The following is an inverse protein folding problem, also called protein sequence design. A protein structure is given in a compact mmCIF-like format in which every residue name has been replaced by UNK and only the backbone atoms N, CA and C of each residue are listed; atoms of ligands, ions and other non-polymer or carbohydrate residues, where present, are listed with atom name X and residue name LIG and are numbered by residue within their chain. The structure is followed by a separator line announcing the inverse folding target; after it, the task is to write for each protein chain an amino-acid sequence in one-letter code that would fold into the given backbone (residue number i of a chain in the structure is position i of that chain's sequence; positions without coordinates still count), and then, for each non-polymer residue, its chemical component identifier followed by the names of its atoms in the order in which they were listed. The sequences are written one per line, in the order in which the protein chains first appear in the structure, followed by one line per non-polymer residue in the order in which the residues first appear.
data_IF_109703005760
#
_entry.id   IF_109703005760
#
_cell.length_a   1.000
_cell.length_b   1.000
_cell.length_c   1.000
_cell.angle_alpha   90.00
_cell.angle_beta   90.00
_cell.angle_gamma   90.00
#
_symmetry.space_group_name_H-M   'P 1'
#
loop_
_entity.id
_entity.type
_entity.pdbx_description
1 polymer ?
#
# COMPACT_ATOMS: atom_id res chain seq x y z
N UNK A 1 3.92 17.12 17.33
CA UNK A 1 2.53 16.87 18.47
C UNK A 1 2.35 15.19 18.86
N UNK A 2 2.00 15.12 20.15
CA UNK A 2 1.59 13.82 20.90
C UNK A 2 -0.20 13.99 21.10
N UNK A 3 -0.81 12.81 19.83
CA UNK A 3 -2.22 12.79 21.13
C UNK A 3 -1.81 11.93 21.95
N UNK A 4 -2.34 11.92 23.04
CA UNK A 4 -2.65 10.89 24.63
C UNK A 4 -4.21 10.46 23.98
N UNK A 5 -4.38 9.02 23.85
CA UNK A 5 -5.54 8.65 24.05
C UNK A 5 -5.89 7.75 25.54
N UNK A 6 -6.29 8.46 26.12
CA UNK A 6 -6.15 7.87 27.67
C UNK A 6 -8.09 6.98 27.46
N UNK A 7 -7.70 5.86 28.53
CA UNK A 7 -8.53 4.81 28.83
C UNK A 7 -9.15 3.84 27.79
N UNK A 8 -8.54 4.03 26.53
CA UNK A 8 -8.86 3.19 25.22
C UNK A 8 -9.15 1.86 25.18
N UNK A 9 -9.80 1.46 24.92
CA UNK A 9 -10.25 -0.30 24.62
C UNK A 9 -9.15 -0.87 23.47
N UNK A 10 -8.19 -1.04 23.60
CA UNK A 10 -6.95 -1.19 22.67
C UNK A 10 -6.82 -2.87 22.25
N UNK A 11 -7.01 -2.88 20.91
CA UNK A 11 -6.62 -4.19 20.33
C UNK A 11 -5.22 -5.02 20.35
N UNK A 12 -4.87 -5.73 20.90
CA UNK A 12 -3.54 -6.76 20.42
C UNK A 12 -3.31 -7.75 20.72
N UNK A 13 -2.94 -8.40 19.52
CA UNK A 13 -2.72 -9.74 19.55
C UNK A 13 -3.46 -10.74 19.88
N UNK A 14 -5.24 -10.15 19.35
CA UNK A 14 -6.41 -11.41 19.60
C UNK A 14 -6.94 -10.78 20.91
N UNK A 15 -6.32 -10.08 21.81
CA UNK A 15 -6.94 -9.57 23.13
C UNK A 15 -7.70 -7.86 22.84
N UNK A 16 -8.72 -7.34 23.74
CA UNK A 16 -8.90 -6.24 23.76
C UNK A 16 -8.63 -5.96 25.45
N UNK A 17 -7.68 -4.71 25.54
CA UNK A 17 -7.25 -4.65 26.78
C UNK A 17 -7.49 -2.82 26.86
N UNK A 18 -7.88 -2.34 28.18
CA UNK A 18 -7.69 -1.06 28.53
C UNK A 18 -6.40 -0.14 28.71
N UNK A 19 -6.33 0.50 28.07
CA UNK A 19 -4.84 0.83 27.96
C UNK A 19 -4.77 2.60 27.47
N UNK A 20 -3.62 3.56 28.07
CA UNK A 20 -3.85 4.38 27.42
C UNK A 20 -2.75 4.41 25.82
N UNK A 21 -2.64 5.17 24.68
CA UNK A 21 -2.03 4.77 23.69
C UNK A 21 -1.56 6.56 22.91
N UNK A 22 -0.38 6.49 22.94
CA UNK A 22 0.11 7.74 22.48
C UNK A 22 0.62 7.86 21.27
N UNK A 23 -0.05 8.80 20.22
CA UNK A 23 0.59 8.93 18.71
C UNK A 23 1.44 10.00 18.91
N UNK A 24 2.50 9.90 17.92
CA UNK A 24 3.11 11.24 18.03
C UNK A 24 3.22 11.81 16.42
N UNK A 25 2.02 12.78 15.78
CA UNK A 25 2.03 13.36 14.51
C UNK A 25 2.99 13.81 13.60
N UNK A 26 3.25 13.86 13.14
CA UNK A 26 4.60 14.48 12.25
C UNK A 26 5.70 14.32 12.96
N UNK A 27 6.69 14.31 11.73
CA UNK A 27 8.57 14.46 12.09
C UNK A 27 8.83 15.61 11.53
N UNK A 28 8.84 16.13 12.69
CA UNK A 28 9.66 17.49 12.50
C UNK A 28 10.18 18.29 13.66
N UNK A 29 10.85 18.78 13.79
CA UNK A 29 11.87 19.52 14.99
C UNK A 29 10.66 19.89 16.10
N UNK A 30 10.78 19.15 16.96
CA UNK A 30 9.59 19.03 18.07
C UNK A 30 9.65 20.37 18.73
N UNK A 31 9.21 21.39 18.75
CA UNK A 31 8.78 22.64 20.21
C UNK A 31 8.25 21.68 20.83
N UNK A 32 8.82 22.03 21.91
CA UNK A 32 7.43 20.82 23.38
C UNK A 32 6.64 21.51 23.37
N UNK A 33 5.54 20.76 22.57
CA UNK A 33 3.79 21.17 22.92
C UNK A 33 3.83 20.48 24.02
N UNK A 34 2.84 20.75 24.83
CA UNK A 34 2.20 19.65 25.73
C UNK A 34 0.87 18.39 25.14
N UNK A 35 1.23 17.22 25.30
CA UNK A 35 0.21 16.65 24.58
C UNK A 35 -1.38 16.89 24.65
N UNK A 36 -1.78 16.56 23.82
CA UNK A 36 -2.82 17.01 23.51
C UNK A 36 -3.91 15.67 24.27
N UNK A 37 -4.72 15.28 25.16
CA UNK A 37 -5.01 14.62 25.72
C UNK A 37 -6.64 14.42 25.74
N UNK A 38 -7.51 12.85 25.48
CA UNK A 38 -8.19 12.27 25.08
C UNK A 38 -9.29 11.51 25.87
N UNK A 39 -9.80 11.89 26.57
CA UNK A 39 -11.00 10.26 27.03
C UNK A 39 -11.35 9.51 25.93
N UNK A 40 -10.99 8.55 25.86
CA UNK A 40 -11.19 7.37 24.94
C UNK A 40 -11.60 6.06 25.38
N UNK A 41 -12.54 6.16 26.92
CA UNK A 41 -13.08 5.05 27.58
C UNK A 41 -14.42 4.46 26.48
N UNK A 42 -15.10 5.53 26.06
CA UNK A 42 -16.06 5.13 24.84
C UNK A 42 -15.48 4.55 23.31
N UNK A 43 -13.86 4.47 23.36
CA UNK A 43 -13.49 3.85 21.93
C UNK A 43 -12.77 2.58 22.02
N UNK A 44 -12.96 2.75 20.95
CA UNK A 44 -11.83 1.30 20.40
C UNK A 44 -10.67 1.41 19.35
N UNK A 45 -9.45 1.51 19.77
CA UNK A 45 -8.10 1.51 19.24
C UNK A 45 -7.99 0.09 18.57
N UNK A 46 -7.80 0.18 17.32
CA UNK A 46 -7.31 -1.17 16.47
C UNK A 46 -5.99 -0.69 15.55
N UNK A 47 -5.54 -1.62 15.16
CA UNK A 47 -4.71 -1.47 13.82
C UNK A 47 -5.02 -0.54 12.84
N UNK A 48 -4.60 0.60 11.95
CA UNK A 48 -5.52 0.85 10.70
C UNK A 48 -5.36 -0.47 9.74
N UNK A 49 -6.18 -0.64 8.96
CA UNK A 49 -6.75 -1.36 8.05
C UNK A 49 -5.68 -2.20 6.79
N UNK A 50 -5.43 -3.01 6.29
CA UNK A 50 -4.70 -3.15 4.91
C UNK A 50 -5.67 -3.50 3.91
N UNK A 51 -5.51 -3.10 2.75
CA UNK A 51 -6.53 -2.82 1.65
C UNK A 51 -5.43 -3.63 1.13
N UNK A 52 -5.52 -5.32 0.32
CA UNK A 52 -4.54 -5.89 -0.73
C UNK A 52 -4.71 -5.78 -2.31
N UNK A 53 -5.47 -4.70 -2.32
CA UNK A 53 -6.20 -4.95 -3.71
C UNK A 53 -7.05 -3.31 -4.08
N UNK A 54 -6.09 -2.56 -3.85
CA UNK A 54 -7.11 -1.16 -5.49
C UNK A 54 -6.32 -0.51 -6.14
N UNK A 55 -7.25 -0.11 -6.90
CA UNK A 55 -6.83 0.48 -7.88
C UNK A 55 -6.69 2.23 -8.32
N UNK A 56 -5.18 2.93 -8.43
CA UNK A 56 -4.73 3.93 -7.81
C UNK A 56 -5.04 4.82 -9.36
N UNK A 57 -4.99 3.97 -10.51
CA UNK A 57 -5.21 4.39 -11.30
C UNK A 57 -3.98 5.42 -12.24
N UNK A 58 -3.09 5.89 -11.34
CA UNK A 58 -2.22 6.68 -11.48
C UNK A 58 -0.38 5.78 -11.73
N UNK A 59 0.56 5.90 -12.52
CA UNK A 59 -0.09 6.54 -14.03
C UNK A 59 -1.16 5.97 -15.17
N UNK A 60 -1.21 7.23 -15.92
CA UNK A 60 -1.89 7.25 -17.34
C UNK A 60 -3.51 6.82 -17.22
N UNK A 61 -3.99 6.40 -16.31
CA UNK A 61 -5.46 7.06 -15.97
C UNK A 61 -6.25 7.51 -14.71
N UNK A 62 -6.15 8.84 -14.40
CA UNK A 62 -6.04 10.06 -13.49
C UNK A 62 -6.98 10.33 -13.49
N UNK A 63 -7.97 10.24 -15.02
CA UNK A 63 -9.06 11.15 -15.19
C UNK A 63 -10.16 9.79 -14.11
N UNK A 64 -9.97 8.86 -13.91
CA UNK A 64 -10.31 7.67 -12.90
C UNK A 64 -10.00 8.00 -11.73
N UNK A 65 -9.29 8.07 -11.29
CA UNK A 65 -8.65 8.05 -9.93
C UNK A 65 -6.74 8.52 -10.00
N UNK A 66 -6.58 9.30 -9.16
CA UNK A 66 -5.40 9.38 -8.63
C UNK A 66 -5.08 8.94 -7.36
N UNK A 67 -3.28 8.71 -6.75
CA UNK A 67 -3.06 8.42 -6.06
C UNK A 67 -3.45 9.31 -4.68
N UNK A 68 -3.08 10.70 -4.82
CA UNK A 68 -3.56 11.50 -3.89
C UNK A 68 -5.39 11.01 -3.68
N UNK A 69 -5.97 10.84 -4.44
CA UNK A 69 -7.72 11.30 -3.92
C UNK A 69 -8.12 9.70 -3.54
N UNK A 70 -7.87 8.26 -4.39
CA UNK A 70 -7.62 7.08 -3.93
C UNK A 70 -6.92 7.36 -2.53
N UNK A 71 -5.75 6.95 -1.93
CA UNK A 71 -5.33 7.55 -0.73
C UNK A 71 -5.86 8.22 0.18
N UNK A 72 -6.45 9.11 -0.20
CA UNK A 72 -7.19 10.33 1.03
C UNK A 72 -8.15 9.33 1.40
N UNK A 73 -9.47 8.41 -0.11
CA UNK A 73 -10.12 7.60 0.58
C UNK A 73 -10.04 7.01 1.24
N UNK A 74 -9.43 5.95 1.28
CA UNK A 74 -8.45 5.01 1.84
C UNK A 74 -8.03 5.27 3.82
N UNK A 75 -7.58 6.53 3.59
CA UNK A 75 -7.31 6.74 4.92
C UNK A 75 -8.46 7.28 5.42
N UNK A 76 -9.56 8.16 4.79
CA UNK A 76 -10.66 7.96 5.62
C UNK A 76 -12.03 7.08 5.95
N UNK A 77 -11.72 6.09 5.28
CA UNK A 77 -11.99 4.36 5.68
C UNK A 77 -11.36 4.13 6.80
N UNK A 78 -10.18 4.49 7.04
CA UNK A 78 -9.17 3.37 8.47
C UNK A 78 -8.14 2.81 7.97
N UNK A 79 -8.03 2.94 6.56
CA UNK A 79 -7.00 2.19 5.96
C UNK A 79 -5.40 2.88 6.25
N UNK A 80 -4.40 2.29 6.62
CA UNK A 80 -2.87 2.71 6.81
C UNK A 80 -2.54 2.60 5.75
N UNK A 81 -2.56 0.63 4.69
CA UNK A 81 -1.86 0.75 3.90
C UNK A 81 -2.75 0.29 2.55
N UNK A 82 -2.16 0.16 1.59
CA UNK A 82 -3.40 -0.05 0.44
C UNK A 82 -2.32 -0.70 -0.24
N UNK A 83 -2.48 -1.90 -1.21
CA UNK A 83 -2.13 -2.33 -2.65
C UNK A 83 -2.00 -2.03 -3.44
N UNK A 84 -1.14 -1.36 -4.59
CA UNK A 84 -1.75 -1.02 -5.84
C UNK A 84 -1.81 -1.97 -7.00
N UNK A 85 -2.24 -2.15 -7.47
CA UNK A 85 -2.66 -2.89 -8.66
C UNK A 85 -2.21 -2.20 -9.61
N UNK A 86 -1.11 -3.38 -11.09
CA UNK A 86 -0.49 -3.25 -12.21
C UNK A 86 -0.96 -2.91 -12.90
N UNK A 87 -2.05 -2.54 -13.08
CA UNK A 87 -3.55 -2.17 -14.14
C UNK A 87 -3.33 -0.21 -14.90
N UNK A 88 -2.34 -0.22 -15.24
CA UNK A 88 -1.39 1.58 -15.60
C UNK A 88 -1.00 1.34 -16.92
N UNK A 89 -0.86 2.54 -17.07
CA UNK A 89 0.09 3.16 -18.78
C UNK A 89 1.41 3.96 -18.40
N UNK A 90 1.99 3.84 -18.44
CA UNK A 90 2.35 2.14 -18.46
C UNK A 90 2.71 1.35 -17.54
N UNK A 91 2.40 0.00 -18.30
CA UNK A 91 2.49 -0.93 -16.96
C UNK A 91 3.46 -1.53 -16.45
N UNK A 92 3.52 -1.50 -15.62
CA UNK A 92 4.53 -1.64 -14.14
C UNK A 92 5.51 -2.86 -14.60
N UNK A 93 5.81 -3.26 -16.01
CA UNK A 93 6.42 -4.60 -16.28
C UNK A 93 8.30 -4.59 -16.48
N UNK A 94 8.69 -3.46 -15.84
CA UNK A 94 10.06 -3.23 -15.68
C UNK A 94 10.26 -2.01 -14.78
N UNK A 95 11.44 -1.79 -14.33
CA UNK A 95 12.28 -0.52 -13.53
C UNK A 95 11.69 0.98 -14.21
N UNK A 96 11.82 0.97 -15.40
CA UNK A 96 11.60 2.35 -16.43
C UNK A 96 9.86 2.83 -16.27
N UNK A 97 8.99 1.71 -16.12
CA UNK A 97 7.94 1.65 -16.41
C UNK A 97 7.11 1.81 -14.82
N UNK A 98 8.18 1.15 -13.92
CA UNK A 98 7.59 1.58 -12.36
C UNK A 98 7.84 2.61 -11.87
N UNK A 99 9.01 3.46 -11.97
CA UNK A 99 9.63 4.44 -11.79
C UNK A 99 8.56 5.65 -11.33
N UNK A 100 7.53 6.00 -12.79
CA UNK A 100 6.58 6.83 -12.74
C UNK A 100 5.64 6.85 -11.83
N UNK A 101 4.73 5.26 -10.98
CA UNK A 101 4.23 5.12 -10.37
C UNK A 101 4.70 5.72 -8.77
N UNK A 102 6.52 4.75 -8.74
CA UNK A 102 6.73 5.52 -6.98
C UNK A 102 6.76 6.69 -6.96
N UNK A 103 7.34 7.35 -8.17
CA UNK A 103 7.61 8.64 -7.75
C UNK A 103 5.98 9.64 -7.54
N UNK A 104 4.73 8.95 -8.14
CA UNK A 104 3.45 9.71 -7.71
C UNK A 104 3.40 9.46 -6.21
N UNK A 105 3.67 7.84 -6.00
CA UNK A 105 3.34 7.66 -4.73
C UNK A 105 4.26 8.47 -3.43
N UNK A 106 5.35 9.07 -3.80
CA UNK A 106 6.34 9.92 -3.15
C UNK A 106 6.01 11.16 -2.55
N UNK A 107 5.25 11.13 -3.86
CA UNK A 107 4.98 13.01 -4.56
C UNK A 107 3.23 13.11 -3.62
N UNK A 108 2.34 12.09 -3.60
CA UNK A 108 1.00 12.28 -3.28
C UNK A 108 0.14 11.56 -2.47
N UNK A 109 0.72 10.16 -2.17
CA UNK A 109 0.52 9.51 -1.29
C UNK A 109 -0.13 10.10 -0.08
N UNK A 110 -0.96 9.84 0.73
CA UNK A 110 -1.17 10.24 2.26
C UNK A 110 -1.24 9.09 3.30
N UNK A 111 -1.05 7.66 2.99
CA UNK A 111 -0.90 6.70 3.42
C UNK A 111 -0.01 5.82 2.81
N UNK A 112 0.50 4.40 3.20
CA UNK A 112 1.59 3.71 2.69
C UNK A 112 0.57 3.07 1.10
N UNK A 113 1.29 3.59 -0.04
CA UNK A 113 1.31 2.70 -1.17
C UNK A 113 2.14 1.61 -0.86
N UNK A 114 1.49 0.26 -1.62
CA UNK A 114 2.63 -1.17 -2.00
C UNK A 114 2.02 -1.24 -3.39
N UNK A 115 3.10 -0.71 -4.70
CA UNK A 115 2.76 -1.22 -5.64
C UNK A 115 2.94 -2.63 -6.29
N UNK A 116 2.39 -3.63 -6.93
CA UNK A 116 2.21 -4.66 -7.31
C UNK A 116 3.28 -4.21 -9.03
N UNK A 117 3.69 -5.15 -9.29
CA UNK A 117 4.77 -5.46 -10.57
C UNK A 117 3.80 -6.45 -11.08
N UNK A 118 3.66 -6.16 -12.61
CA UNK A 118 3.00 -7.11 -13.57
C UNK A 118 4.16 -8.11 -13.68
N UNK A 119 3.14 -9.70 -13.98
CA UNK A 119 3.65 -10.85 -14.15
C UNK A 119 4.38 -10.91 -15.23
N UNK A 120 3.64 -10.14 -16.29
CA UNK A 120 4.35 -10.19 -17.82
C UNK A 120 4.38 -9.09 -18.39
N UNK A 121 5.42 -9.02 -19.53
CA UNK A 121 5.43 -7.73 -19.94
C UNK A 121 3.86 -7.38 -20.78
N UNK A 122 3.58 -5.96 -20.59
CA UNK A 122 2.48 -5.61 -20.75
C UNK A 122 1.19 -6.02 -20.60
N UNK A 123 1.32 -7.26 -19.35
CA UNK A 123 0.01 -7.94 -18.69
C UNK A 123 -0.53 -9.22 -19.77
N UNK A 124 0.25 -9.27 -21.40
CA UNK A 124 0.03 -10.35 -22.26
C UNK A 124 -0.09 -11.84 -21.98
N UNK A 125 0.16 -12.43 -20.99
CA UNK A 125 0.92 -13.77 -20.75
C UNK A 125 1.56 -14.21 -21.75
N UNK A 126 2.38 -13.62 -22.10
CA UNK A 126 3.76 -14.51 -23.29
C UNK A 126 4.94 -14.46 -23.04
N UNK A 127 4.97 -13.35 -22.40
CA UNK A 127 6.97 -13.23 -21.77
C UNK A 127 6.92 -12.68 -19.96
N UNK A 128 7.62 -12.77 -18.96
CA UNK A 128 8.09 -12.80 -17.52
C UNK A 128 8.21 -11.18 -17.77
N UNK A 129 7.42 -10.41 -17.18
CA UNK A 129 8.31 -8.76 -16.72
C UNK A 129 9.51 -8.83 -15.97
N UNK A 130 10.47 -7.96 -15.73
CA UNK A 130 11.76 -8.17 -15.14
C UNK A 130 11.23 -7.65 -13.70
N UNK A 131 11.03 -8.89 -13.06
CA UNK A 131 10.57 -9.37 -11.64
C UNK A 131 11.93 -8.95 -10.53
N UNK A 132 13.19 -9.50 -11.00
CA UNK A 132 14.11 -9.23 -10.54
C UNK A 132 14.39 -8.25 -10.37
N UNK A 133 14.94 -6.89 -11.30
CA UNK A 133 14.70 -5.81 -10.88
C UNK A 133 13.73 -4.89 -10.05
N UNK A 134 12.43 -5.35 -10.11
CA UNK A 134 11.38 -4.70 -9.82
C UNK A 134 10.46 -5.40 -8.19
N UNK A 135 11.54 -6.36 -8.16
CA UNK A 135 11.43 -7.05 -6.67
C UNK A 135 11.40 -6.57 -5.51
N UNK A 136 12.55 -5.30 -4.82
CA UNK A 136 12.62 -4.40 -4.07
C UNK A 136 11.62 -3.66 -3.80
N UNK A 137 10.79 -3.04 -4.40
CA UNK A 137 10.30 -2.00 -4.93
C UNK A 137 8.47 -2.38 -4.59
N UNK A 138 8.51 -3.93 -5.17
CA UNK A 138 6.46 -3.99 -5.04
C UNK A 138 6.25 -4.84 -3.89
N UNK A 139 5.22 -4.93 -3.41
CA UNK A 139 4.93 -6.04 -2.95
C UNK A 139 4.60 -7.44 -3.20
N UNK A 140 4.06 -7.54 -4.30
CA UNK A 140 3.96 -8.71 -5.05
C UNK A 140 3.77 -8.89 -6.59
N UNK A 141 3.46 -9.36 -7.38
CA UNK A 141 3.26 -9.30 -9.04
C UNK A 141 2.09 -9.95 -8.92
N UNK A 142 1.17 -9.12 -10.27
CA UNK A 142 -0.28 -9.23 -10.61
C UNK A 142 -0.43 -8.71 -12.25
N UNK A 143 -1.00 -10.09 -13.02
CA UNK A 143 -1.57 -9.47 -14.66
C UNK A 143 -3.23 -9.44 -13.96
N UNK A 144 -3.64 -8.57 -12.89
CA UNK A 144 -4.78 -8.86 -12.35
C UNK A 144 -5.50 -7.93 -13.78
N UNK A 145 -6.74 -8.84 -14.06
CA UNK A 145 -7.99 -8.54 -14.66
C UNK A 145 -7.96 -9.46 -16.02
N UNK A 146 -6.51 -9.51 -16.31
CA UNK A 146 -6.28 -10.39 -17.88
C UNK A 146 -5.97 -11.78 -17.15
N UNK A 147 -4.59 -12.02 -15.97
CA UNK A 147 -4.14 -13.28 -15.78
C UNK A 147 -3.32 -13.95 -17.01
N UNK A 148 -2.58 -14.68 -16.15
CA UNK A 148 -1.60 -15.45 -17.07
C UNK A 148 -2.30 -16.88 -17.37
N UNK A 149 -2.65 -17.37 -18.43
CA UNK A 149 -3.35 -18.32 -18.78
C UNK A 149 -2.43 -19.75 -19.05
N UNK A 150 -1.10 -19.52 -19.72
CA UNK A 150 0.08 -20.74 -19.43
C UNK A 150 0.51 -20.85 -18.53
N UNK A 151 0.28 -21.91 -17.79
CA UNK A 151 0.26 -23.03 -16.79
C UNK A 151 1.89 -22.84 -16.57
N UNK A 152 3.06 -23.21 -17.54
CA UNK A 152 4.35 -23.10 -17.16
C UNK A 152 5.16 -21.58 -17.02
N UNK A 153 4.22 -20.43 -17.62
CA UNK A 153 4.85 -19.42 -17.87
C UNK A 153 4.34 -18.97 -16.02
N UNK A 154 2.95 -19.31 -15.63
CA UNK A 154 2.66 -18.90 -14.37
C UNK A 154 3.36 -19.80 -13.10
N UNK A 155 3.59 -20.94 -13.26
CA UNK A 155 4.86 -21.66 -12.77
C UNK A 155 6.05 -20.64 -12.63
N UNK A 156 6.61 -20.20 -13.75
CA UNK A 156 7.67 -19.70 -13.38
C UNK A 156 7.83 -18.29 -12.63
N UNK A 157 7.04 -17.86 -13.10
CA UNK A 157 6.53 -16.81 -12.28
C UNK A 157 6.44 -17.01 -10.93
N UNK A 158 5.73 -18.24 -10.11
CA UNK A 158 5.66 -18.58 -9.34
C UNK A 158 7.03 -18.82 -8.33
N UNK A 159 7.76 -19.42 -9.22
CA UNK A 159 9.10 -20.01 -8.64
C UNK A 159 9.91 -18.96 -8.46
N UNK A 160 10.21 -17.84 -9.58
CA UNK A 160 10.83 -17.03 -9.35
C UNK A 160 10.51 -15.78 -8.47
N UNK A 161 8.96 -15.46 -8.01
CA UNK A 161 8.89 -14.63 -6.78
C UNK A 161 9.40 -15.49 -5.54
N UNK A 162 9.25 -16.63 -5.11
CA UNK A 162 9.33 -17.50 -3.88
C UNK A 162 11.42 -17.33 -4.28
N UNK A 163 11.97 -16.86 -5.02
CA UNK A 163 13.07 -17.09 -5.11
C UNK A 163 13.41 -15.66 -4.70
N UNK A 164 12.52 -14.42 -4.92
CA UNK A 164 13.05 -12.82 -4.56
C UNK A 164 12.03 -12.82 -2.96
N UNK A 165 11.51 -13.38 -2.74
CA UNK A 165 11.18 -13.37 -1.39
C UNK A 165 9.47 -12.46 -1.28
#
# INVERSE_FOLDING_TARGET
MTLVLNNAQVFRSGVFSRNDVSVSLGGGVSRAVSPVCVDASSFVVLPGFVDVHVHLREPGFSYKETIRTGTRAAAHGGFAHVAAMPNLNPVPDSMEHLQPELDAIRRDAVIRVLPYGAITEGEKGEKLADLDAMAPYVVAFSDDGKGVQDREMMRAAMLKAKQLG
#
